data_IF_003134466872
#
_entry.id   IF_003134466872
#
_cell.length_a   1.000
_cell.length_b   1.000
_cell.length_c   1.000
_cell.angle_alpha   90.00
_cell.angle_beta   90.00
_cell.angle_gamma   90.00
#
_symmetry.space_group_name_H-M   'P 1'
#
loop_
_entity.id
_entity.type
_entity.pdbx_description
1 polymer ?
#
# COMPACT_ATOMS: atom_id res chain seq x y z
N UNK A 1 36.41 16.51 -14.22
CA UNK A 1 36.29 15.83 -12.81
C UNK A 1 34.65 16.46 -12.15
N UNK A 2 33.60 16.88 -12.62
CA UNK A 2 32.69 17.75 -12.44
C UNK A 2 31.26 16.87 -12.77
N UNK A 3 31.57 16.54 -14.13
CA UNK A 3 30.43 15.20 -14.58
C UNK A 3 29.85 13.98 -14.17
N UNK A 4 31.33 13.42 -13.31
CA UNK A 4 30.78 11.85 -12.85
C UNK A 4 29.71 12.80 -11.41
N UNK A 5 30.26 12.99 -10.69
CA UNK A 5 29.38 13.53 -9.65
C UNK A 5 28.35 14.00 -9.79
N UNK A 6 27.83 14.58 -10.36
CA UNK A 6 26.51 14.98 -10.64
C UNK A 6 25.14 13.77 -10.96
N UNK A 7 26.47 12.47 -11.89
CA UNK A 7 25.86 11.59 -12.03
C UNK A 7 25.28 10.86 -10.96
N UNK A 8 26.02 10.85 -9.83
CA UNK A 8 25.71 9.92 -8.28
C UNK A 8 24.75 10.39 -7.66
N UNK A 9 24.46 11.81 -7.88
CA UNK A 9 23.70 12.67 -6.74
C UNK A 9 22.28 12.18 -7.82
N UNK A 10 22.28 12.59 -8.63
CA UNK A 10 20.85 12.03 -9.76
C UNK A 10 20.18 10.56 -9.32
N UNK A 11 21.84 9.98 -9.03
CA UNK A 11 21.16 8.29 -9.63
C UNK A 11 20.79 8.47 -7.77
N UNK A 12 21.50 8.75 -6.81
CA UNK A 12 20.52 8.90 -5.67
C UNK A 12 19.51 8.78 -5.34
N UNK A 13 18.92 10.07 -5.86
CA UNK A 13 17.72 10.94 -5.50
C UNK A 13 16.34 9.93 -6.39
N UNK A 14 16.79 9.72 -8.01
CA UNK A 14 16.17 8.95 -8.78
C UNK A 14 15.81 7.58 -8.00
N UNK A 15 16.64 7.14 -7.38
CA UNK A 15 16.42 5.47 -6.62
C UNK A 15 16.02 5.94 -5.66
N UNK A 16 15.74 7.01 -4.55
CA UNK A 16 15.02 6.92 -3.66
C UNK A 16 13.33 7.63 -4.11
N UNK A 17 13.47 8.01 -5.22
CA UNK A 17 12.12 9.12 -5.43
C UNK A 17 11.26 7.23 -6.08
N UNK A 18 12.04 6.41 -6.72
CA UNK A 18 11.52 5.15 -6.96
C UNK A 18 10.96 4.64 -6.02
N UNK A 19 11.66 4.32 -4.84
CA UNK A 19 11.51 3.21 -3.54
C UNK A 19 10.50 4.07 -2.81
N UNK A 20 10.27 5.10 -2.68
CA UNK A 20 8.84 5.70 -2.11
C UNK A 20 7.83 5.97 -2.55
N UNK A 21 7.74 5.86 -4.17
CA UNK A 21 6.30 5.98 -5.02
C UNK A 21 6.30 4.47 -4.90
N UNK A 22 7.18 3.42 -4.99
CA UNK A 22 6.55 1.74 -4.59
C UNK A 22 5.81 2.06 -3.26
N UNK A 23 6.26 2.19 -2.82
CA UNK A 23 5.58 1.81 -1.09
C UNK A 23 4.52 3.38 -0.86
N UNK A 24 4.69 4.51 -1.53
CA UNK A 24 3.07 5.23 -1.75
C UNK A 24 1.72 4.36 -2.32
N UNK A 25 2.46 3.90 -3.23
CA UNK A 25 0.98 3.34 -4.37
C UNK A 25 0.95 1.81 -3.42
N UNK A 26 1.79 1.01 -2.87
CA UNK A 26 1.31 0.20 -2.31
C UNK A 26 -0.33 0.52 -0.73
N UNK A 27 0.34 1.30 -0.31
CA UNK A 27 -0.35 1.87 0.62
C UNK A 27 -1.73 2.69 0.29
N UNK A 28 -1.38 3.29 -0.63
CA UNK A 28 -2.87 3.70 -1.68
C UNK A 28 -3.75 2.80 -1.67
N UNK A 29 -3.63 1.61 -2.49
CA UNK A 29 -4.11 0.86 -2.73
C UNK A 29 -5.01 -0.53 -1.47
N UNK A 30 -4.07 -0.57 -0.31
CA UNK A 30 -4.13 -1.05 1.16
C UNK A 30 -5.46 0.08 1.56
N UNK A 31 -5.39 1.54 1.78
CA UNK A 31 -6.51 2.22 1.93
C UNK A 31 -7.76 2.53 0.79
N UNK A 32 -7.17 2.26 -0.21
CA UNK A 32 -8.83 2.20 -1.06
C UNK A 32 -9.28 1.22 -0.86
N UNK A 33 -8.73 0.07 -0.67
CA UNK A 33 -8.95 -1.51 -0.11
C UNK A 33 -10.39 -1.15 1.16
N UNK A 34 -9.61 -0.92 1.88
CA UNK A 34 -10.24 -0.78 3.31
C UNK A 34 -11.16 0.41 3.49
N UNK A 35 -10.97 1.08 2.55
CA UNK A 35 -11.90 2.35 2.28
C UNK A 35 -13.67 1.90 1.95
N UNK A 36 -13.49 0.82 0.60
CA UNK A 36 -14.30 0.08 0.22
C UNK A 36 -15.17 -0.57 1.14
N UNK A 37 -14.15 -1.58 1.74
CA UNK A 37 -14.88 -2.33 2.72
C UNK A 37 -15.52 -1.90 4.20
N UNK A 38 -14.80 -0.90 4.52
CA UNK A 38 -15.62 0.20 5.87
C UNK A 38 -17.18 0.79 4.81
N UNK A 39 -17.11 1.25 3.88
CA UNK A 39 -18.21 1.82 3.22
C UNK A 39 -19.61 0.81 3.20
N UNK A 40 -18.97 -0.61 2.88
CA UNK A 40 -19.93 -1.55 2.68
C UNK A 40 -20.60 -2.40 4.27
N UNK A 41 -19.47 -2.38 4.79
CA UNK A 41 -19.95 -3.02 5.96
C UNK A 41 -20.02 -2.35 7.49
N UNK A 42 -19.80 -0.93 6.99
CA UNK A 42 -20.05 -0.05 8.29
C UNK A 42 -20.64 1.40 7.98
N UNK A 43 -21.17 1.41 6.58
CA UNK A 43 -21.97 2.64 5.95
C UNK A 43 -22.75 3.98 6.86
N UNK A 44 -23.08 3.49 8.32
CA UNK A 44 -23.54 4.06 9.32
C UNK A 44 -21.93 5.26 9.68
N UNK A 45 -21.17 4.37 9.76
CA UNK A 45 -19.90 5.18 10.63
C UNK A 45 -18.94 5.93 9.67
N UNK A 46 -19.32 5.51 8.34
CA UNK A 46 -18.05 5.93 7.35
C UNK A 46 -18.39 7.61 7.00
N UNK A 47 -19.16 7.72 7.45
CA UNK A 47 -19.67 9.75 7.41
C UNK A 47 -19.13 10.46 8.71
N UNK A 48 -18.88 9.67 9.45
CA UNK A 48 -17.90 10.19 10.70
C UNK A 48 -16.37 9.98 10.27
N UNK A 49 -15.93 9.04 9.97
CA UNK A 49 -14.78 8.59 9.95
C UNK A 49 -14.34 9.07 8.74
N UNK A 50 -14.43 8.83 7.76
CA UNK A 50 -13.68 9.37 5.90
C UNK A 50 -14.70 11.04 5.82
N UNK A 51 -13.65 11.61 5.95
CA UNK A 51 -14.01 13.09 5.31
C UNK A 51 -12.97 13.47 4.63
N UNK A 52 -13.17 14.68 3.80
CA UNK A 52 -12.25 14.91 2.99
C UNK A 52 -10.66 15.39 3.60
N UNK A 53 -10.33 15.62 4.95
CA UNK A 53 -9.72 16.05 6.33
C UNK A 53 -8.60 14.54 6.62
N UNK A 54 -9.50 13.64 6.98
CA UNK A 54 -9.11 12.35 7.04
C UNK A 54 -8.43 11.75 5.89
N UNK A 55 -8.91 11.48 4.78
CA UNK A 55 -8.53 11.14 3.33
C UNK A 55 -7.04 11.67 3.39
N UNK A 56 -7.16 13.84 3.30
CA UNK A 56 -6.12 14.14 2.86
C UNK A 56 -4.69 13.99 4.36
N UNK A 57 -5.04 13.55 5.18
CA UNK A 57 -3.85 13.31 6.28
C UNK A 57 -3.51 11.78 6.14
N UNK A 58 -4.51 10.35 5.65
CA UNK A 58 -3.81 9.71 4.91
C UNK A 58 -3.29 9.60 4.05
N UNK A 59 -3.48 10.60 2.67
CA UNK A 59 -2.19 10.65 1.99
C UNK A 59 -1.31 11.44 2.39
N UNK A 60 -0.94 12.00 3.10
CA UNK A 60 -0.02 12.84 3.17
C UNK A 60 0.69 11.99 4.46
N UNK A 61 -0.05 10.85 5.36
CA UNK A 61 0.57 9.88 6.15
C UNK A 61 1.36 8.45 5.28
N UNK A 62 0.45 8.51 3.77
CA UNK A 62 1.35 7.30 3.22
C UNK A 62 2.89 8.23 2.76
N UNK A 63 3.03 9.36 2.31
CA UNK A 63 4.18 9.99 1.96
C UNK A 63 5.16 10.06 2.98
N UNK A 64 4.29 10.28 4.06
CA UNK A 64 5.82 10.40 5.58
C UNK A 64 5.94 8.88 6.15
N UNK A 65 5.21 8.18 5.28
CA UNK A 65 5.87 6.34 6.11
C UNK A 65 6.76 6.25 4.59
N UNK A 66 6.48 6.59 3.03
CA UNK A 66 7.35 6.15 2.18
C UNK A 66 8.82 6.81 2.55
N UNK A 67 8.55 8.15 2.76
CA UNK A 67 10.23 8.90 3.45
C UNK A 67 10.45 8.24 4.17
N UNK A 68 9.60 7.98 5.29
CA UNK A 68 10.44 7.01 6.70
C UNK A 68 11.44 5.88 6.42
N UNK A 69 10.69 4.79 5.69
CA UNK A 69 11.05 3.79 5.04
C UNK A 69 12.50 4.14 4.59
N UNK A 70 12.82 4.90 3.67
CA UNK A 70 14.14 5.67 3.14
C UNK A 70 14.90 6.35 4.12
N UNK A 71 14.23 7.46 5.22
CA UNK A 71 15.43 7.48 6.19
C UNK A 71 16.57 6.67 6.53
N UNK A 72 16.23 5.49 6.88
CA UNK A 72 17.49 4.08 7.45
C UNK A 72 18.14 4.34 6.29
N UNK A 73 18.01 4.51 4.85
CA UNK A 73 18.89 3.94 3.63
C UNK A 73 19.81 5.52 3.90
N UNK A 74 18.93 6.35 4.00
CA UNK A 74 20.22 7.88 4.14
C UNK A 74 21.34 8.02 5.22
N UNK A 75 20.85 7.37 6.60
CA UNK A 75 21.86 7.06 7.76
C UNK A 75 22.75 6.11 7.66
N UNK A 76 23.22 5.91 6.47
CA UNK A 76 24.01 5.01 6.08
C UNK A 76 23.83 3.65 6.02
N UNK A 77 22.91 2.95 6.32
CA UNK A 77 22.89 1.23 6.62
C UNK A 77 22.62 0.76 5.29
N UNK A 78 22.98 1.43 4.11
CA UNK A 78 23.15 1.24 2.64
C UNK A 78 23.82 2.18 1.84
N UNK A 79 23.85 1.85 0.75
CA UNK A 79 24.45 2.37 -0.33
C UNK A 79 23.45 2.36 -1.81
N UNK A 80 23.33 3.05 -2.51
CA UNK A 80 22.68 3.51 -3.87
C UNK A 80 23.70 3.18 -4.96
N UNK A 81 23.81 2.18 -4.95
CA UNK A 81 25.35 2.01 -5.93
C UNK A 81 24.63 1.95 -7.60
N UNK A 82 24.72 2.30 -8.80
CA UNK A 82 25.11 2.41 -9.69
C UNK A 82 24.72 0.75 -10.66
N UNK A 83 24.01 -0.26 -10.96
CA UNK A 83 24.04 -1.23 -11.43
C UNK A 83 24.03 -0.98 -12.62
N UNK A 84 25.69 -1.59 -13.22
CA UNK A 84 25.72 -1.32 -14.66
C UNK A 84 25.00 -2.16 -14.99
N UNK A 85 24.64 -3.75 -14.97
CA UNK A 85 23.52 -4.88 -15.57
C UNK A 85 22.45 -4.15 -16.19
N UNK A 86 21.64 -3.72 -14.74
CA UNK A 86 20.41 -3.35 -15.32
C UNK A 86 20.38 -1.67 -15.98
N UNK A 87 21.06 -0.76 -15.69
CA UNK A 87 21.54 0.73 -16.08
C UNK A 87 20.42 1.48 -15.60
N UNK A 88 21.01 0.72 -13.92
CA UNK A 88 19.84 1.46 -12.85
C UNK A 88 20.24 1.71 -11.40
N UNK A 89 20.00 2.61 -11.11
CA UNK A 89 20.05 3.11 -10.01
C UNK A 89 19.83 2.44 -8.83
N UNK A 90 20.13 1.40 -7.70
CA UNK A 90 19.59 0.22 -7.17
C UNK A 90 20.09 0.65 -5.73
N UNK A 91 19.44 0.38 -4.72
CA UNK A 91 19.74 -0.16 -3.72
C UNK A 91 20.70 -1.75 -3.12
N UNK A 92 21.93 -0.68 -2.96
CA UNK A 92 23.25 -1.84 -3.01
C UNK A 92 22.72 -2.93 -1.36
N UNK A 93 22.25 -4.12 -1.79
CA UNK A 93 22.06 -5.42 -1.16
C UNK A 93 23.25 -6.15 -0.30
N UNK A 94 24.76 -5.45 0.03
CA UNK A 94 25.65 -6.32 -0.31
C UNK A 94 25.48 -6.14 1.74
N UNK A 95 25.40 -5.12 2.16
CA UNK A 95 25.90 -5.16 3.87
C UNK A 95 25.21 -6.07 5.31
N UNK A 96 23.87 -6.10 4.82
CA UNK A 96 23.10 -7.41 5.50
C UNK A 96 21.62 -7.51 4.50
N UNK A 97 21.98 -8.48 3.49
CA UNK A 97 20.98 -9.11 2.76
C UNK A 97 19.85 -9.30 4.36
N UNK A 98 19.68 -10.02 4.81
CA UNK A 98 19.02 -10.47 5.67
C UNK A 98 18.41 -9.49 6.29
N UNK A 99 18.66 -8.40 6.75
CA UNK A 99 18.20 -6.94 7.44
C UNK A 99 17.18 -6.68 6.36
N UNK A 100 17.70 -6.60 5.34
CA UNK A 100 16.81 -5.72 4.39
C UNK A 100 15.95 -6.58 3.86
N UNK A 101 15.64 -7.97 3.48
CA UNK A 101 15.13 -8.66 3.29
C UNK A 101 13.98 -8.82 4.27
N UNK A 102 14.22 -8.88 5.58
CA UNK A 102 13.17 -8.83 6.44
C UNK A 102 12.62 -7.49 6.90
N UNK A 103 13.19 -6.86 6.70
CA UNK A 103 12.29 -5.40 6.52
C UNK A 103 11.70 -5.25 5.01
N UNK A 104 11.44 -5.16 4.56
CA UNK A 104 11.13 -5.19 3.11
C UNK A 104 9.99 -6.11 2.82
N UNK A 105 10.69 -7.36 2.84
CA UNK A 105 9.27 -8.21 3.33
C UNK A 105 8.07 -8.03 4.51
N UNK A 106 8.42 -7.81 5.27
CA UNK A 106 7.18 -7.34 6.60
C UNK A 106 6.67 -6.34 5.68
N UNK A 107 6.97 -4.86 5.18
CA UNK A 107 6.33 -3.89 4.34
C UNK A 107 5.69 -4.77 3.56
N UNK A 108 6.25 -6.08 2.62
CA UNK A 108 4.90 -6.12 1.14
C UNK A 108 4.19 -7.42 2.19
N UNK A 109 4.25 -8.04 2.90
CA UNK A 109 3.65 -9.32 3.29
C UNK A 109 2.22 -8.52 4.24
N UNK A 110 2.72 -8.02 5.05
CA UNK A 110 2.02 -6.96 5.90
C UNK A 110 0.79 -6.25 5.12
N UNK A 111 0.85 -5.47 4.42
CA UNK A 111 -0.13 -4.89 3.07
C UNK A 111 -0.80 -6.31 2.30
N UNK A 112 -0.16 -7.15 2.03
CA UNK A 112 -0.46 -8.35 1.29
C UNK A 112 -1.91 -8.92 1.88
N UNK A 113 -1.59 -9.25 3.21
CA UNK A 113 -2.75 -9.85 4.33
C UNK A 113 -3.73 -9.27 4.80
N UNK A 114 -3.34 -7.58 4.83
CA UNK A 114 -4.26 -7.05 4.98
C UNK A 114 -5.54 -6.89 3.79
N UNK A 115 -5.03 -6.52 2.57
CA UNK A 115 -5.77 -6.72 1.25
C UNK A 115 -6.60 -8.20 1.25
N UNK A 116 -5.69 -8.98 1.37
CA UNK A 116 -6.46 -10.15 1.24
C UNK A 116 -7.38 -10.29 2.19
N UNK A 117 -7.21 -9.92 3.47
CA UNK A 117 -8.16 -10.29 4.71
C UNK A 117 -9.55 -8.93 4.11
N UNK A 118 -9.62 -8.05 3.92
CA UNK A 118 -9.88 -6.85 3.69
C UNK A 118 -11.21 -7.50 2.31
N UNK A 119 -10.79 -7.71 1.51
CA UNK A 119 -10.85 -8.63 0.08
C UNK A 119 -11.89 -9.19 0.36
N UNK A 120 -11.75 -10.61 0.93
CA UNK A 120 -12.38 -11.56 1.65
C UNK A 120 -13.58 -11.60 2.53
N UNK A 121 -13.52 -10.30 3.37
CA UNK A 121 -14.31 -9.78 4.49
C UNK A 121 -15.49 -9.36 3.78
N UNK A 122 -15.09 -7.73 2.81
CA UNK A 122 -15.73 -7.85 1.69
C UNK A 122 -16.73 -8.72 0.60
N UNK A 123 -15.57 -9.58 0.32
CA UNK A 123 -17.06 -10.40 -0.80
C UNK A 123 -17.53 -11.57 0.21
N UNK A 124 -17.38 -12.00 1.14
CA UNK A 124 -18.70 -12.65 2.28
C UNK A 124 -19.67 -11.64 2.78
N UNK A 125 -19.73 -10.92 2.98
CA UNK A 125 -20.49 -9.73 3.57
C UNK A 125 -21.67 -9.72 2.26
N UNK A 126 -21.03 -9.49 0.97
CA UNK A 126 -21.77 -9.16 -0.24
C UNK A 126 -22.38 -10.85 -0.51
N UNK A 127 -22.14 -11.93 -0.68
CA UNK A 127 -22.87 -12.94 -0.85
C UNK A 127 -23.86 -13.34 0.33
N UNK A 128 -23.55 -12.61 1.68
CA UNK A 128 -24.34 -13.09 2.95
C UNK A 128 -25.82 -12.11 2.45
N UNK A 129 -25.94 -11.00 1.92
CA UNK A 129 -26.53 -9.95 1.42
C UNK A 129 -27.54 -10.86 0.19
N UNK A 130 -26.25 -11.02 -1.06
CA UNK A 130 -27.33 -11.82 -1.94
C UNK A 130 -28.27 -12.74 -1.73
N UNK A 131 -27.70 -13.85 -0.88
CA UNK A 131 -28.43 -15.09 -0.18
C UNK A 131 -29.46 -14.46 -0.02
N UNK A 132 -29.58 -13.57 1.18
CA UNK A 132 -30.89 -13.24 1.80
C UNK A 132 -31.88 -12.95 0.51
N UNK A 133 -31.21 -11.86 0.08
CA UNK A 133 -32.06 -11.07 -0.80
C UNK A 133 -32.89 -12.32 -1.95
N UNK A 134 -32.20 -13.35 -2.33
CA UNK A 134 -32.90 -14.30 -3.31
C UNK A 134 -34.26 -15.19 -2.06
N UNK A 135 -33.82 -15.91 -0.89
CA UNK A 135 -35.01 -15.70 0.07
C UNK A 135 -35.96 -15.05 0.31
N UNK A 136 -35.51 -14.00 0.29
CA UNK A 136 -37.10 -12.23 0.55
C UNK A 136 -37.63 -12.59 -1.17
N UNK A 137 -36.77 -12.89 -1.82
CA UNK A 137 -37.71 -12.87 -3.65
C UNK A 137 -38.14 -14.02 -3.33
N UNK A 138 -38.19 -15.50 -3.31
CA UNK A 138 -38.84 -16.22 -3.41
C UNK A 138 -39.93 -16.60 -2.35
N UNK A 139 -40.06 -16.01 -0.71
CA UNK A 139 -40.99 -15.77 -0.20
C UNK A 139 -42.08 -14.91 -0.47
N UNK A 140 -41.51 -13.36 -1.59
CA UNK A 140 -42.62 -12.48 -1.95
C UNK A 140 -43.70 -13.04 -2.83
N UNK A 141 -42.95 -14.10 -3.93
CA UNK A 141 -43.26 -14.94 -4.77
C UNK A 141 -44.66 -15.37 -4.17
N UNK A 142 -44.21 -16.59 -3.39
CA UNK A 142 -45.05 -16.66 -2.73
C UNK A 142 -46.38 -16.57 -1.77
N UNK A 143 -45.88 -15.42 -1.77
CA UNK A 143 -47.71 -14.40 -0.91
C UNK A 143 -48.19 -13.64 -1.61
N UNK A 144 -47.95 -13.62 -3.37
CA UNK A 144 -48.53 -13.04 -3.99
C UNK A 144 -50.16 -14.33 -4.89
N UNK A 145 -49.09 -15.69 -4.61
CA UNK A 145 -49.78 -16.49 -5.21
C UNK A 145 -51.13 -16.87 -4.40
#
# INVERSE_FOLDING_TARGET
>A
MHIMQWGSWLCISVASLFLTACICVFLNIVNITVNRWIFICYANAYDKIYNITSVNVLCIACWMIGFGVELPNFIGWGDHTFDEKTHQCSWDRHVDRSYTVLVSAGFIIVPLVLILYCNMSMIKRIWDVKRNIHGYKARWVSRES
#
